data_IF_806247794371
#
_entry.id   IF_806247794371
#
_cell.length_a   1.000
_cell.length_b   1.000
_cell.length_c   1.000
_cell.angle_alpha   90.00
_cell.angle_beta   90.00
_cell.angle_gamma   90.00
#
_symmetry.space_group_name_H-M   'P 1'
#
loop_
_entity.id
_entity.type
_entity.pdbx_description
1 polymer ?
#
# COMPACT_ATOMS: atom_id res chain seq x y z
N UNK A 1 21.29 7.78 -10.84
CA UNK A 1 20.96 7.34 -10.50
C UNK A 1 19.85 7.52 -10.60
N UNK A 2 20.15 7.40 -10.60
CA UNK A 2 19.08 7.28 -10.26
C UNK A 2 17.35 6.40 -10.28
N UNK A 3 17.42 5.16 -10.07
CA UNK A 3 16.24 4.92 -9.99
C UNK A 3 15.05 5.55 -9.29
N UNK A 4 13.85 5.44 -9.18
CA UNK A 4 13.20 5.90 -8.36
C UNK A 4 13.23 4.37 -7.94
N UNK A 5 12.83 3.99 -6.68
CA UNK A 5 12.64 3.14 -6.01
C UNK A 5 11.19 3.42 -5.40
N UNK A 6 10.49 2.33 -5.35
CA UNK A 6 8.71 2.60 -4.81
C UNK A 6 8.91 2.01 -3.32
N UNK A 7 10.00 1.38 -2.95
CA UNK A 7 9.78 0.90 -1.83
C UNK A 7 10.13 2.11 -0.68
N UNK A 8 9.95 1.43 0.99
CA UNK A 8 9.51 2.40 2.06
C UNK A 8 10.53 2.87 2.00
N UNK A 9 10.18 4.12 2.50
CA UNK A 9 11.61 4.88 2.95
C UNK A 9 12.58 4.42 4.86
N UNK A 10 13.28 4.30 4.69
CA UNK A 10 13.89 3.78 5.51
C UNK A 10 13.69 4.92 6.86
N UNK A 11 13.12 6.00 6.61
CA UNK A 11 13.40 6.40 7.95
C UNK A 11 11.40 6.50 8.45
N UNK A 12 10.73 5.91 8.29
CA UNK A 12 9.67 5.30 8.58
C UNK A 12 9.71 3.84 9.46
N UNK A 13 8.17 4.22 10.12
CA UNK A 13 8.02 3.18 11.46
C UNK A 13 8.17 1.68 10.81
N UNK A 14 8.62 0.44 11.33
CA UNK A 14 9.04 -0.61 10.96
C UNK A 14 7.30 -1.38 10.30
N UNK A 15 6.03 -0.43 11.19
CA UNK A 15 4.70 -0.79 10.65
C UNK A 15 4.24 -0.55 9.56
N UNK A 16 5.26 0.86 9.56
CA UNK A 16 4.43 1.55 7.80
C UNK A 16 5.37 0.98 6.73
N UNK A 17 6.55 0.17 6.93
CA UNK A 17 6.97 -0.12 6.00
C UNK A 17 6.55 -1.58 5.68
N UNK A 18 6.02 -2.03 6.31
CA UNK A 18 5.63 -3.14 6.12
C UNK A 18 4.13 -3.27 5.46
N UNK A 19 3.43 -2.40 5.72
CA UNK A 19 2.45 -2.65 4.77
C UNK A 19 3.04 -1.85 3.67
N UNK A 20 3.53 -0.72 3.38
CA UNK A 20 4.04 -0.03 1.81
C UNK A 20 4.94 -1.51 1.29
N UNK A 21 5.83 -2.21 1.69
CA UNK A 21 5.99 -3.38 1.02
C UNK A 21 4.73 -4.27 0.45
N UNK A 22 3.64 -4.47 1.13
CA UNK A 22 2.44 -5.55 1.41
C UNK A 22 1.77 -4.62 -0.35
N UNK A 23 1.64 -3.26 0.16
CA UNK A 23 1.12 -3.00 -1.06
C UNK A 23 1.54 -2.77 -2.29
N UNK A 24 3.24 -2.40 -2.17
CA UNK A 24 3.45 -2.98 -3.11
C UNK A 24 3.42 -4.31 -3.97
N UNK A 25 3.91 -4.75 -3.48
CA UNK A 25 3.42 -6.81 -3.88
C UNK A 25 1.86 -6.57 -4.33
N UNK A 26 1.20 -6.28 -3.72
CA UNK A 26 -0.57 -6.28 -4.35
C UNK A 26 -0.48 -5.51 -5.84
N UNK A 27 -0.08 -4.24 -5.92
CA UNK A 27 0.24 -3.90 -6.82
C UNK A 27 0.45 -4.40 -8.26
N UNK A 28 1.43 -5.16 -7.92
CA UNK A 28 2.25 -6.10 -8.70
C UNK A 28 1.66 -7.12 -8.96
N UNK A 29 1.41 -7.69 -8.23
CA UNK A 29 -0.03 -8.88 -8.58
C UNK A 29 -1.15 -8.61 -9.74
N UNK A 30 -1.84 -7.43 -9.27
CA UNK A 30 -2.63 -6.89 -9.70
C UNK A 30 -2.37 -6.20 -11.16
N UNK A 31 -0.95 -5.57 -11.67
CA UNK A 31 -0.61 -5.77 -12.62
C UNK A 31 -1.06 -3.94 -12.72
N UNK A 32 -0.79 -3.64 -11.73
CA UNK A 32 -1.60 -2.20 -11.79
C UNK A 32 -0.54 -1.12 -11.34
N UNK A 33 -0.44 -0.26 -12.23
CA UNK A 33 0.60 1.39 -11.60
C UNK A 33 -0.12 1.61 -10.55
N UNK A 34 0.83 2.69 -9.44
CA UNK A 34 0.46 3.63 -8.41
C UNK A 34 -0.42 4.72 -9.39
N UNK A 35 -0.42 5.05 -10.72
CA UNK A 35 -1.51 6.08 -11.16
C UNK A 35 -2.74 5.51 -11.20
N UNK A 36 -2.73 4.28 -11.92
CA UNK A 36 -3.80 3.36 -12.33
C UNK A 36 -4.86 3.17 -11.31
N UNK A 37 -4.10 2.59 -10.01
CA UNK A 37 -4.70 3.05 -8.67
C UNK A 37 -5.23 4.02 -7.92
N UNK A 38 -4.36 5.34 -8.12
CA UNK A 38 -5.08 6.65 -7.97
C UNK A 38 -6.24 6.83 -8.55
N UNK A 39 -6.15 6.36 -9.99
CA UNK A 39 -7.57 6.77 -10.71
C UNK A 39 -8.60 6.38 -10.20
N UNK A 40 -8.34 4.93 -10.02
CA UNK A 40 -9.58 3.83 -9.53
C UNK A 40 -10.06 4.72 -8.09
N UNK A 41 -9.53 5.32 -7.33
CA UNK A 41 -9.70 5.98 -6.03
C UNK A 41 -10.14 6.86 -6.09
N UNK A 42 -9.78 7.45 -7.07
CA UNK A 42 -10.36 9.12 -7.23
C UNK A 42 -9.69 10.28 -6.36
N UNK A 43 -8.24 9.12 -6.59
CA UNK A 43 -7.06 10.32 -5.17
C UNK A 43 -5.83 10.93 -6.08
N UNK A 44 -5.28 11.36 -5.41
CA UNK A 44 -3.79 11.72 -6.57
C UNK A 44 -3.17 11.06 -6.36
N UNK A 45 -1.95 10.86 -7.13
CA UNK A 45 -1.03 9.70 -7.25
C UNK A 45 0.07 10.78 -6.12
N UNK A 46 0.02 11.51 -5.89
CA UNK A 46 0.89 11.74 -5.05
C UNK A 46 0.57 11.24 -2.96
N UNK A 47 -0.73 10.65 -2.90
CA UNK A 47 -1.22 10.22 -2.13
C UNK A 47 -0.91 8.92 -2.37
N UNK A 48 -0.92 7.89 -3.38
CA UNK A 48 -0.62 6.78 -3.57
C UNK A 48 0.77 6.85 -3.34
N UNK A 49 1.49 7.06 -3.88
CA UNK A 49 3.11 6.77 -3.65
C UNK A 49 3.66 7.62 -2.14
N UNK A 50 3.10 8.25 -1.40
CA UNK A 50 2.95 8.38 0.13
C UNK A 50 3.13 7.33 1.14
N UNK A 51 1.75 6.27 0.29
CA UNK A 51 1.48 4.68 1.05
C UNK A 51 2.64 3.95 0.53
N UNK A 52 2.92 4.11 -0.57
CA UNK A 52 4.09 3.02 -1.24
C UNK A 52 5.24 3.07 -0.35
N UNK A 53 5.11 4.11 -0.01
CA UNK A 53 6.63 4.91 1.03
C UNK A 53 6.60 4.78 2.24
N UNK A 54 5.39 4.65 3.02
CA UNK A 54 5.33 4.27 4.16
C UNK A 54 4.98 5.52 5.27
N UNK A 55 4.86 6.68 4.39
CA UNK A 55 4.76 7.54 4.65
C UNK A 55 3.34 7.85 5.43
N UNK A 56 2.39 7.65 4.77
CA UNK A 56 1.05 7.67 5.00
C UNK A 56 0.83 6.48 5.66
N UNK A 57 -0.42 5.94 6.30
CA UNK A 57 -1.05 4.76 6.20
C UNK A 57 -2.69 5.06 5.94
N UNK A 58 -3.88 4.34 4.89
CA UNK A 58 -4.19 4.42 4.62
C UNK A 58 -5.47 4.64 5.86
N UNK A 59 -6.36 5.37 5.92
CA UNK A 59 -7.28 5.58 6.99
C UNK A 59 -8.29 3.69 6.83
N UNK A 60 -8.69 3.77 8.00
CA UNK A 60 -9.64 2.28 8.42
C UNK A 60 -10.48 2.51 7.38
N UNK A 61 -11.55 3.58 7.03
CA UNK A 61 -12.35 3.57 6.00
C UNK A 61 -12.17 3.57 4.53
N UNK A 62 -10.94 4.13 4.92
CA UNK A 62 -10.45 4.03 3.02
C UNK A 62 -10.01 2.58 2.50
N UNK A 63 -9.99 1.21 3.44
CA UNK A 63 -9.72 0.16 3.29
C UNK A 63 -10.43 -0.61 2.22
N UNK A 64 -11.86 -0.48 2.43
CA UNK A 64 -12.73 -0.92 1.57
C UNK A 64 -12.68 -0.66 -0.16
N UNK A 65 -12.44 0.71 -0.18
CA UNK A 65 -11.98 1.26 -1.95
C UNK A 65 -11.01 0.42 -1.73
N UNK A 66 -9.79 0.62 -0.97
CA UNK A 66 -8.60 -0.08 -1.71
C UNK A 66 -8.64 -1.62 -2.16
N UNK A 67 -9.69 -2.26 -1.09
CA UNK A 67 -9.94 -3.51 -1.55
C UNK A 67 -10.17 -3.63 -3.19
N UNK A 68 -11.73 -2.95 -3.04
CA UNK A 68 -12.30 -3.22 -4.41
C UNK A 68 -11.14 -2.50 -5.65
N UNK A 69 -10.40 -1.63 -5.40
CA UNK A 69 -9.40 -1.15 -6.71
C UNK A 69 -8.52 -2.00 -6.74
N UNK A 70 -7.75 -2.97 -5.56
CA UNK A 70 -7.42 -4.09 -5.92
C UNK A 70 -7.61 -5.26 -6.17
N UNK A 71 -9.39 -5.45 -6.33
CA UNK A 71 -9.89 -6.38 -7.03
C UNK A 71 -9.57 -7.80 -5.37
N UNK A 72 -9.48 -7.22 -4.42
CA UNK A 72 -9.39 -8.19 -3.44
C UNK A 72 -10.61 -8.54 -2.69
N UNK A 73 -10.52 -9.68 -1.95
CA UNK A 73 -11.83 -10.09 -1.59
C UNK A 73 -12.37 -9.70 -0.40
N UNK A 74 -11.36 -9.16 0.01
CA UNK A 74 -11.86 -8.76 1.77
C UNK A 74 -10.40 -7.72 2.32
N UNK A 75 -11.11 -6.83 2.78
CA UNK A 75 -10.33 -5.71 3.24
C UNK A 75 -9.10 -6.06 4.35
N UNK A 76 -9.42 -7.28 4.81
CA UNK A 76 -7.97 -7.98 5.36
C UNK A 76 -6.65 -8.78 4.31
N UNK A 77 -7.01 -8.65 2.68
CA UNK A 77 -5.97 -8.64 2.41
C UNK A 77 -5.02 -7.58 2.31
N UNK A 78 -5.20 -6.50 2.29
CA UNK A 78 -4.71 -5.11 2.29
C UNK A 78 -3.82 -5.32 3.89
N UNK A 79 -4.17 -5.90 5.00
CA UNK A 79 -3.57 -6.07 6.35
C UNK A 79 -2.29 -6.77 6.00
N UNK A 80 -0.58 -6.48 6.54
CA UNK A 80 0.40 -7.17 6.37
C UNK A 80 0.23 -8.46 7.01
N UNK A 81 0.69 -9.78 7.05
CA UNK A 81 0.90 -10.78 7.72
C UNK A 81 1.25 -10.51 8.90
N UNK A 82 2.78 -9.80 8.94
CA UNK A 82 3.16 -9.66 10.47
C UNK A 82 2.39 -8.71 11.13
N UNK A 83 1.38 -7.76 10.83
CA UNK A 83 0.59 -7.61 11.77
C UNK A 83 -0.28 -8.07 12.50
N UNK A 84 -0.73 -9.40 11.73
CA UNK A 84 -2.01 -10.26 12.55
C UNK A 84 -1.18 -11.50 12.99
N UNK A 85 0.17 -11.35 13.01
CA UNK A 85 1.12 -12.71 14.04
C UNK A 85 1.30 -11.87 14.78
N UNK A 86 1.18 -12.72 16.57
CA UNK A 86 1.35 -11.61 17.35
C UNK A 86 3.18 -11.83 17.24
N UNK A 87 3.89 -11.70 17.74
CA UNK A 87 5.23 -11.73 18.24
C UNK A 87 4.67 -12.81 19.19
N UNK A 88 5.31 -13.12 19.77
CA UNK A 88 4.84 -13.99 20.67
C UNK A 88 6.17 -13.76 21.01
#
# INVERSE_FOLDING_TARGET
MGRKRLGPSPSVPERNRQFARHLNRLLSDASLDPSELAALLGRTDVLIYKYLQGIHLPKLHDLPELAQALNLKSCRDLIPQEWCNPAR
#
